data_IF_135459278865
#
_entry.id   IF_135459278865
#
_cell.length_a   1.000
_cell.length_b   1.000
_cell.length_c   1.000
_cell.angle_alpha   90.00
_cell.angle_beta   90.00
_cell.angle_gamma   90.00
#
_symmetry.space_group_name_H-M   'P 1'
#
loop_
_entity.id
_entity.type
_entity.pdbx_description
1 polymer ?
#
# COMPACT_ATOMS: atom_id res chain seq x y z
N UNK A 1 -8.68 24.17 2.03
CA UNK A 1 -8.91 23.04 2.45
C UNK A 1 -10.70 23.06 2.53
N UNK A 2 -11.18 23.42 3.08
CA UNK A 2 -12.80 23.59 3.56
C UNK A 2 -13.39 23.92 2.12
N UNK A 3 -13.16 24.27 1.17
CA UNK A 3 -13.60 24.83 0.06
C UNK A 3 -13.25 23.81 -1.31
N UNK A 4 -12.63 22.97 -1.07
CA UNK A 4 -11.94 22.14 -2.23
C UNK A 4 -13.29 20.39 -2.11
N UNK A 5 -13.55 20.00 -2.57
CA UNK A 5 -14.27 19.13 -2.85
C UNK A 5 -13.31 18.06 -2.59
N UNK A 6 -14.03 16.61 -2.06
CA UNK A 6 -12.84 15.34 -1.19
C UNK A 6 -12.81 15.01 -2.41
N UNK A 7 -13.54 14.48 -3.82
CA UNK A 7 -13.19 13.99 -4.60
C UNK A 7 -13.75 14.84 -5.92
N UNK A 8 -13.40 14.41 -7.04
CA UNK A 8 -13.94 14.90 -8.42
C UNK A 8 -13.70 13.80 -9.70
N UNK A 9 -14.59 13.45 -9.72
CA UNK A 9 -14.65 12.13 -10.54
C UNK A 9 -13.97 10.97 -9.97
N UNK A 10 -12.74 10.20 -10.72
CA UNK A 10 -11.73 9.34 -10.15
C UNK A 10 -10.33 9.91 -9.02
N UNK A 11 -10.36 11.18 -8.69
CA UNK A 11 -9.50 11.84 -8.57
C UNK A 11 -9.94 12.48 -6.59
N UNK A 12 -9.13 11.42 -6.00
CA UNK A 12 -9.50 11.57 -4.89
C UNK A 12 -8.39 12.50 -3.66
N UNK A 13 -9.19 12.83 -2.56
CA UNK A 13 -7.79 13.47 -1.69
C UNK A 13 -7.95 14.92 -2.10
N UNK A 14 -8.66 15.62 -3.08
CA UNK A 14 -7.89 16.73 -3.57
C UNK A 14 -7.81 17.70 -2.51
N UNK A 15 -8.80 17.85 -1.31
CA UNK A 15 -8.55 18.79 -0.52
C UNK A 15 -6.93 18.82 -0.29
N UNK A 16 -6.73 17.55 0.41
CA UNK A 16 -5.28 17.07 0.94
C UNK A 16 -4.47 17.67 0.57
N UNK A 17 -4.36 17.07 -1.12
CA UNK A 17 -3.79 17.74 -1.76
C UNK A 17 -2.83 19.28 -1.98
N UNK A 18 -3.72 19.87 -2.12
CA UNK A 18 -3.88 21.24 -2.33
C UNK A 18 -3.50 21.73 -1.08
N UNK A 19 -3.92 21.52 0.38
CA UNK A 19 -3.58 21.63 1.55
C UNK A 19 -1.92 21.42 1.65
N UNK A 20 -1.61 20.44 1.04
CA UNK A 20 0.10 20.23 1.58
C UNK A 20 0.54 21.24 0.32
N UNK A 21 0.10 21.64 -0.77
CA UNK A 21 0.96 22.59 -1.60
C UNK A 21 0.83 24.10 -1.26
N UNK A 22 -0.60 24.40 -0.30
CA UNK A 22 -1.10 25.91 0.45
C UNK A 22 0.13 25.91 1.38
N UNK A 23 0.42 24.95 2.45
CA UNK A 23 1.39 24.58 3.31
C UNK A 23 2.52 24.78 3.23
N UNK A 24 3.44 24.45 1.83
CA UNK A 24 4.53 24.22 0.97
C UNK A 24 5.05 26.17 0.58
N UNK A 25 3.74 26.94 0.51
CA UNK A 25 3.86 27.99 -0.58
C UNK A 25 3.37 28.74 0.45
N UNK A 26 2.91 28.67 1.60
CA UNK A 26 2.66 29.76 2.87
C UNK A 26 3.75 30.70 3.27
N UNK A 27 5.01 30.32 3.47
CA UNK A 27 6.56 30.71 3.79
C UNK A 27 6.60 31.41 2.74
N UNK A 28 7.01 31.61 1.17
CA UNK A 28 6.73 32.32 0.39
C UNK A 28 6.04 33.99 0.43
N UNK A 29 5.05 34.10 1.02
CA UNK A 29 3.96 34.93 1.30
C UNK A 29 4.34 35.89 2.62
N UNK A 30 5.13 34.83 3.27
CA UNK A 30 5.55 36.01 4.11
C UNK A 30 7.03 36.23 4.05
N UNK A 31 6.61 37.60 3.44
CA UNK A 31 7.95 38.59 3.36
C UNK A 31 8.82 38.83 4.42
N UNK A 32 10.04 38.65 4.21
CA UNK A 32 11.23 38.80 5.38
C UNK A 32 10.77 40.43 6.19
N UNK A 33 10.31 40.86 6.61
CA UNK A 33 10.24 42.36 7.34
C UNK A 33 12.19 42.93 7.84
N UNK A 34 12.58 43.36 7.26
CA UNK A 34 13.93 43.69 7.98
C UNK A 34 13.59 43.89 9.52
N UNK A 35 14.35 43.22 10.13
CA UNK A 35 14.70 43.37 11.66
C UNK A 35 14.04 42.16 12.54
N UNK A 36 13.82 42.41 14.00
CA UNK A 36 14.15 41.26 14.38
C UNK A 36 12.50 40.54 14.37
N UNK A 37 11.63 41.54 14.64
CA UNK A 37 9.77 41.37 14.16
C UNK A 37 9.75 40.31 13.25
N UNK A 38 10.87 40.19 11.76
CA UNK A 38 10.43 39.52 10.98
C UNK A 38 10.95 38.43 11.26
N UNK A 39 12.04 37.95 12.46
CA UNK A 39 12.56 36.54 12.64
C UNK A 39 11.75 36.11 13.40
N UNK A 40 10.88 36.47 13.82
CA UNK A 40 9.87 35.19 15.08
C UNK A 40 8.71 34.57 14.33
N UNK A 41 8.17 35.24 12.90
CA UNK A 41 7.07 34.17 12.33
C UNK A 41 8.12 32.80 11.50
N UNK A 42 9.10 33.37 10.86
CA UNK A 42 10.44 32.45 10.30
C UNK A 42 10.50 31.05 12.04
N UNK A 43 11.38 31.81 12.97
CA UNK A 43 11.68 30.90 13.79
C UNK A 43 10.01 29.82 14.03
N UNK A 44 9.03 30.25 14.34
CA UNK A 44 8.24 29.75 15.02
C UNK A 44 7.57 28.54 13.67
N UNK A 45 7.83 28.84 12.45
CA UNK A 45 7.53 28.08 11.39
C UNK A 45 8.37 26.98 10.88
N UNK A 46 9.60 27.23 11.53
CA UNK A 46 10.69 26.49 11.19
C UNK A 46 10.89 25.25 12.69
N UNK A 47 10.16 25.92 13.73
CA UNK A 47 10.05 24.79 14.73
C UNK A 47 9.15 24.50 14.93
N UNK A 48 7.83 24.93 14.04
CA UNK A 48 6.76 23.90 13.64
C UNK A 48 6.98 22.76 12.80
N UNK A 49 7.94 23.15 11.84
CA UNK A 49 8.44 22.05 10.87
C UNK A 49 9.13 20.74 11.22
N UNK A 50 9.99 21.08 12.42
CA UNK A 50 10.91 20.10 13.38
C UNK A 50 9.47 19.55 14.11
N UNK A 51 8.76 20.38 14.88
CA UNK A 51 7.75 19.03 15.37
C UNK A 51 6.87 18.25 14.83
N UNK A 52 7.12 18.67 13.30
CA UNK A 52 5.65 17.94 12.21
C UNK A 52 6.77 17.26 11.85
N UNK A 53 8.35 17.27 11.49
CA UNK A 53 8.93 16.03 11.09
C UNK A 53 9.23 15.04 12.46
N UNK A 54 9.59 15.42 13.46
CA UNK A 54 9.19 14.34 14.71
C UNK A 54 7.84 13.28 14.71
N UNK A 55 7.16 14.53 15.00
CA UNK A 55 5.80 13.36 14.97
C UNK A 55 5.73 12.95 13.73
N UNK A 56 5.77 13.07 12.47
CA UNK A 56 5.70 11.89 11.02
C UNK A 56 7.17 11.04 11.30
N UNK A 57 8.35 11.06 12.34
CA UNK A 57 8.80 10.10 11.95
C UNK A 57 8.74 8.96 13.16
N UNK A 58 7.77 9.58 14.40
CA UNK A 58 7.22 8.41 15.29
C UNK A 58 6.59 7.72 14.51
N UNK A 59 5.56 8.69 13.86
CA UNK A 59 4.28 7.93 13.37
C UNK A 59 4.76 6.51 12.48
N UNK A 60 6.20 6.71 11.66
CA UNK A 60 7.14 6.26 10.57
C UNK A 60 7.34 4.76 11.25
N UNK A 61 8.40 5.29 12.32
CA UNK A 61 8.59 3.84 13.17
C UNK A 61 7.77 2.91 14.09
N UNK A 62 6.45 3.61 14.06
CA UNK A 62 5.46 2.94 14.77
C UNK A 62 4.79 2.19 14.13
N UNK A 63 4.64 2.83 12.07
CA UNK A 63 4.15 1.54 11.19
C UNK A 63 5.01 0.77 11.31
N UNK A 64 6.75 1.06 11.05
CA UNK A 64 7.83 -0.04 10.61
C UNK A 64 7.85 -0.97 11.75
N UNK A 65 7.38 -1.16 13.01
CA UNK A 65 7.50 -2.07 13.61
C UNK A 65 5.67 -2.86 13.43
N UNK A 66 5.01 -2.58 12.92
CA UNK A 66 3.71 -3.35 12.52
C UNK A 66 4.12 -4.27 11.40
N UNK A 67 4.82 -3.56 10.58
CA UNK A 67 4.97 -4.51 9.32
C UNK A 67 6.34 -5.52 9.49
N UNK A 68 6.65 -5.15 11.17
CA UNK A 68 7.84 -6.27 11.26
C UNK A 68 7.28 -7.72 10.21
N UNK A 69 8.54 -8.47 10.04
CA UNK A 69 8.16 -10.24 9.39
C UNK A 69 7.72 -10.16 8.07
N UNK A 70 7.28 -8.64 7.29
CA UNK A 70 7.21 -8.96 6.01
C UNK A 70 7.78 -9.25 5.27
N UNK A 71 8.80 -8.45 5.46
CA UNK A 71 10.21 -8.82 4.59
C UNK A 71 11.11 -10.38 4.76
N UNK A 72 10.98 -10.51 6.03
CA UNK A 72 11.44 -12.00 5.86
C UNK A 72 10.21 -13.43 5.59
N UNK A 73 9.14 -12.92 5.42
CA UNK A 73 8.23 -13.53 4.81
C UNK A 73 7.87 -13.41 3.12
N UNK A 74 8.14 -12.25 2.36
CA UNK A 74 8.30 -12.19 0.89
C UNK A 74 9.29 -11.95 0.65
N UNK A 75 10.74 -12.70 1.24
CA UNK A 75 11.91 -12.97 0.68
C UNK A 75 12.35 -14.36 -0.06
N UNK A 76 11.34 -15.47 0.83
CA UNK A 76 11.23 -16.49 0.52
C UNK A 76 10.40 -16.89 -1.04
N UNK A 77 9.85 -15.34 -1.61
CA UNK A 77 8.99 -15.63 -2.79
C UNK A 77 10.20 -15.64 -3.98
N UNK A 78 10.56 -16.51 -4.89
CA UNK A 78 11.04 -16.36 -5.91
C UNK A 78 11.04 -15.38 -7.13
N UNK A 79 12.27 -14.89 -7.32
CA UNK A 79 11.96 -13.65 -8.21
C UNK A 79 10.92 -13.87 -9.66
N UNK A 80 10.10 -13.10 -10.21
CA UNK A 80 9.98 -13.01 -11.52
C UNK A 80 8.65 -13.92 -11.60
N UNK A 81 8.27 -14.50 -10.36
CA UNK A 81 6.84 -15.13 -10.53
C UNK A 81 5.99 -13.99 -10.24
N UNK A 82 4.65 -15.02 -9.89
CA UNK A 82 3.26 -14.64 -10.10
C UNK A 82 2.77 -14.45 -8.30
N UNK A 83 2.07 -13.13 -8.04
CA UNK A 83 1.97 -12.80 -6.96
C UNK A 83 0.37 -12.52 -6.18
N UNK A 84 -0.12 -13.13 -5.80
CA UNK A 84 -1.31 -12.53 -5.33
C UNK A 84 -1.35 -11.53 -3.94
N UNK A 85 -2.10 -11.30 -3.46
CA UNK A 85 -1.62 -10.44 -1.59
C UNK A 85 -3.25 -10.39 -1.26
N UNK A 86 -3.74 -11.28 -0.45
CA UNK A 86 -4.83 -11.13 0.25
C UNK A 86 -4.72 -10.70 1.67
N UNK A 87 -5.52 -9.40 1.94
CA UNK A 87 -5.15 -8.47 2.86
C UNK A 87 -6.28 -8.51 3.86
N UNK A 88 -6.88 -9.63 5.20
CA UNK A 88 -8.15 -9.64 5.52
C UNK A 88 -7.94 -8.50 6.75
N UNK A 89 -6.84 -8.29 7.12
CA UNK A 89 -6.16 -7.37 8.30
C UNK A 89 -5.63 -6.16 7.42
N UNK A 90 -6.86 -5.07 6.87
CA UNK A 90 -6.41 -3.58 6.15
C UNK A 90 -5.70 -3.04 7.28
N UNK A 91 -6.20 -2.73 8.56
CA UNK A 91 -6.12 -1.35 9.52
C UNK A 91 -4.58 -1.47 9.73
N UNK A 92 -4.15 -0.31 10.48
CA UNK A 92 -2.74 0.20 11.03
C UNK A 92 -3.36 0.80 12.14
N UNK A 93 -2.50 1.07 13.08
CA UNK A 93 -2.61 1.93 14.38
C UNK A 93 -1.94 3.45 14.20
N UNK A 94 -0.66 2.80 13.86
CA UNK A 94 -0.09 3.60 13.13
C UNK A 94 -0.08 4.82 11.62
N UNK A 95 -1.03 4.00 10.77
CA UNK A 95 -1.13 4.86 9.67
C UNK A 95 -3.15 4.87 9.75
N UNK A 96 -3.11 5.50 9.14
CA UNK A 96 -4.54 5.97 8.22
C UNK A 96 -5.28 5.24 7.05
N UNK A 97 -6.39 4.52 7.10
CA UNK A 97 -6.58 3.96 5.67
C UNK A 97 -6.06 2.79 5.92
N UNK A 98 -6.30 2.05 5.18
CA UNK A 98 -5.96 0.42 4.59
C UNK A 98 -4.06 0.31 3.81
N UNK A 99 -2.98 0.89 4.82
CA UNK A 99 -1.63 0.79 4.16
C UNK A 99 -1.32 -0.48 3.62
N UNK A 100 -1.94 -1.50 3.82
CA UNK A 100 -1.54 -2.84 3.85
C UNK A 100 -1.88 -3.41 2.64
N UNK A 101 -2.96 -3.24 1.82
CA UNK A 101 -3.40 -3.63 0.75
C UNK A 101 -2.52 -3.58 -1.05
N UNK A 102 -1.23 -2.90 -0.71
CA UNK A 102 -0.36 -2.63 -2.07
C UNK A 102 0.68 -3.40 -1.43
N UNK A 103 1.00 -4.51 -0.43
CA UNK A 103 2.08 -5.03 -0.24
C UNK A 103 2.70 -5.26 -1.20
N UNK A 104 1.82 -6.39 -1.15
CA UNK A 104 2.43 -7.50 -2.91
C UNK A 104 3.05 -6.37 -3.55
N UNK A 105 2.97 -5.39 -4.27
CA UNK A 105 3.55 -4.63 -5.30
C UNK A 105 5.06 -4.42 -4.76
N UNK A 106 5.53 -4.26 -3.10
CA UNK A 106 7.16 -4.27 -2.99
C UNK A 106 7.81 -5.86 -3.53
N UNK A 107 6.97 -7.23 -3.52
CA UNK A 107 7.72 -8.41 -3.98
C UNK A 107 8.21 -8.05 -5.80
N UNK A 108 7.05 -7.07 -6.87
CA UNK A 108 7.37 -6.62 -8.13
C UNK A 108 8.48 -5.78 -7.71
N UNK A 109 8.70 -4.55 -6.89
CA UNK A 109 9.35 -3.89 -6.73
C UNK A 109 11.19 -3.89 -6.90
N UNK A 110 11.10 -5.27 -5.88
CA UNK A 110 12.69 -5.62 -5.71
C UNK A 110 13.11 -6.66 -6.47
N UNK A 111 11.98 -7.63 -6.74
CA UNK A 111 12.02 -8.73 -7.90
C UNK A 111 11.72 -9.26 -9.06
N UNK A 112 11.09 -7.87 -9.66
CA UNK A 112 10.54 -8.66 -10.11
C UNK A 112 8.86 -9.10 -10.34
N UNK A 113 8.60 -10.05 -11.61
CA UNK A 113 7.72 -10.55 -11.69
C UNK A 113 5.83 -9.54 -11.84
N UNK A 114 5.17 -10.44 -11.68
CA UNK A 114 3.72 -9.66 -11.39
C UNK A 114 2.98 -9.84 -9.92
N UNK A 115 2.56 -8.83 -9.55
CA UNK A 115 1.86 -8.97 -8.23
C UNK A 115 0.15 -8.04 -8.74
N UNK A 116 -0.68 -9.13 -8.18
CA UNK A 116 -2.18 -7.80 -8.41
C UNK A 116 -2.63 -7.11 -7.87
N UNK A 117 -3.43 -6.39 -8.25
CA UNK A 117 -4.13 -4.79 -7.87
C UNK A 117 -2.86 -3.64 -8.48
N UNK A 118 -2.61 -3.89 -9.51
CA UNK A 118 -1.20 -2.99 -10.40
C UNK A 118 -2.37 -2.02 -10.95
N UNK A 119 -1.65 -0.77 -10.62
CA UNK A 119 -1.78 0.40 -11.65
C UNK A 119 -2.48 -0.06 -13.59
N UNK A 120 -1.37 -0.43 -13.68
CA UNK A 120 -1.88 -1.42 -15.28
C UNK A 120 -3.05 -1.63 -15.08
N UNK A 121 -4.30 -2.19 -14.52
CA UNK A 121 -5.78 -2.84 -14.35
C UNK A 121 -6.39 -1.91 -14.62
N UNK A 122 -5.87 -0.47 -13.79
CA UNK A 122 -7.04 0.55 -13.75
C UNK A 122 -6.90 1.08 -15.41
N UNK A 123 -8.66 1.30 -16.29
CA UNK A 123 -8.85 1.88 -17.42
C UNK A 123 -8.26 3.40 -17.80
N UNK A 124 -7.82 4.28 -16.75
CA UNK A 124 -7.32 5.60 -16.67
C UNK A 124 -5.50 5.11 -17.01
N UNK A 125 -5.02 4.09 -16.53
CA UNK A 125 -3.56 3.78 -16.42
C UNK A 125 -3.01 3.84 -18.07
N UNK A 126 -1.83 4.52 -18.05
CA UNK A 126 -1.29 4.99 -19.57
C UNK A 126 -0.14 3.33 -19.47
N UNK A 127 -0.39 3.45 -18.56
CA UNK A 127 0.50 1.16 -18.54
C UNK A 127 -0.38 0.11 -18.80
N UNK A 128 0.11 -1.07 -18.97
CA UNK A 128 -0.87 -2.09 -19.87
C UNK A 128 -0.18 -3.00 -19.49
N UNK A 129 -0.43 -4.82 -18.72
CA UNK A 129 0.10 -5.90 -18.89
C UNK A 129 0.55 -6.18 -20.42
N UNK A 130 1.84 -6.82 -20.78
CA UNK A 130 1.37 -7.56 -21.77
C UNK A 130 0.77 -8.70 -21.89
N UNK A 131 -0.01 -8.49 -23.18
CA UNK A 131 -1.39 -10.18 -23.26
C UNK A 131 -1.24 -11.48 -22.62
N UNK A 132 0.30 -11.96 -22.63
CA UNK A 132 0.64 -12.95 -22.15
C UNK A 132 1.00 -13.05 -20.59
N UNK A 133 1.03 -11.79 -19.83
CA UNK A 133 1.41 -11.68 -18.64
C UNK A 133 0.28 -11.27 -18.05
N UNK A 134 -1.31 -10.86 -18.67
CA UNK A 134 -2.21 -9.91 -18.06
C UNK A 134 -3.09 -11.48 -16.82
N UNK A 135 -3.12 -10.73 -15.55
CA UNK A 135 -3.95 -11.33 -14.46
C UNK A 135 -5.44 -11.56 -14.72
N UNK A 136 -6.02 -12.38 -14.12
CA UNK A 136 -7.33 -12.52 -14.43
C UNK A 136 -7.80 -11.58 -14.33
N UNK A 137 -8.78 -10.81 -15.02
CA UNK A 137 -9.79 -9.85 -14.45
C UNK A 137 -10.79 -10.35 -13.43
N UNK A 138 -11.02 -9.31 -12.42
CA UNK A 138 -11.37 -9.39 -11.20
C UNK A 138 -12.14 -8.36 -10.77
N UNK A 139 -13.57 -8.68 -9.73
CA UNK A 139 -14.32 -7.35 -9.96
C UNK A 139 -13.78 -6.05 -9.59
N UNK A 140 -14.42 -5.57 -9.72
CA UNK A 140 -13.95 -3.83 -9.35
C UNK A 140 -13.84 -3.90 -7.80
N UNK A 141 -12.65 -3.53 -7.18
CA UNK A 141 -12.63 -3.12 -5.52
C UNK A 141 -12.13 -4.87 -5.08
N UNK A 142 -12.10 -5.83 -5.53
CA UNK A 142 -11.66 -6.94 -5.49
C UNK A 142 -10.79 -6.90 -4.11
N UNK A 143 -9.67 -6.22 -4.09
CA UNK A 143 -8.23 -6.15 -3.42
C UNK A 143 -8.83 -5.71 -1.51
N UNK A 144 -10.37 -5.32 -1.84
CA UNK A 144 -10.88 -4.85 -0.41
C UNK A 144 -11.44 -5.89 0.07
N UNK A 145 -11.44 -7.00 -0.57
CA UNK A 145 -12.93 -7.99 -0.22
C UNK A 145 -11.84 -9.32 -0.78
N UNK A 146 -10.92 -9.70 0.58
CA UNK A 146 -9.53 -11.12 0.19
C UNK A 146 -11.18 -12.31 -0.01
N UNK A 147 -12.09 -12.77 1.13
CA UNK A 147 -12.76 -13.61 0.91
C UNK A 147 -13.76 -14.13 -0.78
N UNK A 148 -13.63 -13.09 -1.41
CA UNK A 148 -13.91 -13.53 -2.72
C UNK A 148 -12.99 -14.30 -3.78
N UNK A 149 -11.65 -14.19 -3.10
CA UNK A 149 -10.60 -15.07 -4.04
C UNK A 149 -11.48 -16.50 -3.42
N UNK A 150 -11.20 -17.04 -5.18
CA UNK A 150 -11.67 -18.61 -5.51
C UNK A 150 -10.31 -19.40 -6.18
N UNK A 151 -10.15 -20.34 -5.21
CA UNK A 151 -8.80 -21.08 -5.79
C UNK A 151 -9.02 -21.98 -7.27
N UNK A 152 -10.05 -22.34 -7.27
CA UNK A 152 -10.99 -23.01 -8.72
C UNK A 152 -10.56 -21.79 -9.84
N UNK A 153 -11.08 -20.31 -9.42
CA UNK A 153 -10.98 -19.89 -10.42
C UNK A 153 -10.02 -18.96 -11.11
N UNK A 154 -9.15 -18.44 -9.72
CA UNK A 154 -8.63 -17.78 -9.75
C UNK A 154 -6.79 -18.52 -9.28
N UNK A 155 -6.91 -19.22 -8.86
CA UNK A 155 -5.59 -19.98 -8.09
C UNK A 155 -4.77 -20.64 -9.34
N UNK A 156 -5.13 -21.04 -10.36
CA UNK A 156 -3.87 -21.35 -11.67
C UNK A 156 -2.96 -20.82 -12.20
N UNK A 157 -3.59 -18.97 -12.21
CA UNK A 157 -2.58 -18.16 -12.47
C UNK A 157 -1.71 -17.81 -11.38
N UNK A 158 -1.76 -17.91 -10.13
CA UNK A 158 -0.66 -17.50 -9.24
C UNK A 158 0.46 -18.49 -8.72
N UNK A 159 1.36 -18.14 -8.51
CA UNK A 159 2.71 -19.28 -8.34
C UNK A 159 2.67 -19.01 -6.80
N UNK A 160 2.40 -17.56 -5.95
CA UNK A 160 2.49 -17.54 -4.52
C UNK A 160 1.02 -16.58 -3.95
N UNK A 161 0.76 -17.10 -2.96
CA UNK A 161 -0.05 -15.91 -2.46
C UNK A 161 0.26 -15.53 -0.59
N UNK A 162 0.58 -14.12 -0.89
CA UNK A 162 0.55 -13.08 0.36
C UNK A 162 -0.15 -12.92 1.07
N UNK A 163 -0.54 -13.68 2.65
CA UNK A 163 -1.58 -13.38 3.46
C UNK A 163 -1.29 -12.75 4.57
N UNK A 164 -2.19 -11.48 4.80
CA UNK A 164 -1.96 -10.92 5.88
C UNK A 164 -3.17 -11.08 6.54
N UNK A 165 -3.67 -11.38 8.05
CA UNK A 165 -4.24 -11.83 8.77
C UNK A 165 -4.18 -12.93 9.51
N UNK A 166 -5.09 -13.37 10.52
CA UNK A 166 -5.43 -14.68 11.09
C UNK A 166 -5.95 -15.77 10.81
N UNK A 167 -6.33 -15.50 9.20
CA UNK A 167 -7.00 -16.40 8.15
C UNK A 167 -5.76 -17.01 7.75
N UNK A 168 -6.33 -18.87 7.97
CA UNK A 168 -5.40 -19.50 6.81
C UNK A 168 -6.41 -19.89 5.49
N UNK A 169 -6.36 -18.96 4.65
CA UNK A 169 -7.51 -19.31 3.32
C UNK A 169 -7.21 -20.91 2.49
N UNK A 170 -5.77 -21.51 3.24
CA UNK A 170 -5.97 -22.75 2.95
C UNK A 170 -6.18 -24.21 3.50
N UNK A 171 -6.70 -23.54 4.74
CA UNK A 171 -6.14 -24.63 6.04
C UNK A 171 -7.32 -25.73 5.80
N UNK A 172 -8.50 -25.98 4.38
CA UNK A 172 -9.50 -26.63 4.56
C UNK A 172 -8.89 -26.98 2.59
N UNK A 173 -8.71 -28.59 3.07
CA UNK A 173 -9.04 -29.19 1.20
C UNK A 173 -10.16 -29.26 0.79
N UNK A 174 -10.02 -28.53 -0.37
CA UNK A 174 -10.95 -28.26 -1.74
C UNK A 174 -10.48 -28.55 -3.20
N UNK A 175 -11.17 -28.10 -4.30
CA UNK A 175 -11.15 -28.44 -5.23
C UNK A 175 -9.95 -26.89 -5.84
N UNK A 176 -9.27 -26.95 -7.09
CA UNK A 176 -8.21 -26.18 -7.79
C UNK A 176 -6.74 -26.42 -7.04
N UNK A 177 -6.16 -25.52 -7.28
CA UNK A 177 -4.51 -25.85 -7.22
C UNK A 177 -4.15 -25.48 -5.61
N UNK A 178 -3.39 -26.59 -5.20
CA UNK A 178 -2.91 -26.98 -3.66
C UNK A 178 -1.88 -25.71 -3.50
N UNK A 179 -1.81 -25.30 -2.03
CA UNK A 179 -1.02 -24.33 -1.74
C UNK A 179 -0.48 -24.37 -0.37
N UNK A 180 0.56 -24.42 0.17
CA UNK A 180 1.79 -24.77 0.67
C UNK A 180 1.93 -23.43 1.61
N UNK A 181 1.82 -23.53 2.78
CA UNK A 181 2.57 -22.27 4.00
C UNK A 181 4.45 -22.42 3.67
N UNK A 182 4.68 -21.76 3.21
CA UNK A 182 6.09 -21.52 2.96
C UNK A 182 7.29 -20.84 4.18
N UNK A 183 6.75 -19.65 4.79
CA UNK A 183 6.32 -18.78 5.69
C UNK A 183 5.55 -18.43 6.37
N UNK A 184 5.81 -18.32 7.71
CA UNK A 184 4.78 -17.11 8.32
C UNK A 184 5.65 -16.84 9.27
N UNK A 185 5.07 -15.04 9.54
CA UNK A 185 5.52 -13.92 10.50
C UNK A 185 4.77 -13.15 11.13
N UNK A 186 4.67 -13.14 12.75
CA UNK A 186 3.36 -11.96 12.43
C UNK A 186 2.08 -12.47 12.03
N UNK A 187 1.67 -11.13 11.51
CA UNK A 187 0.37 -11.98 10.40
C UNK A 187 0.65 -11.54 9.23
N UNK A 188 2.29 -11.80 8.48
CA UNK A 188 2.16 -12.71 7.60
C UNK A 188 2.70 -13.61 7.12
N UNK A 189 1.80 -14.13 6.26
CA UNK A 189 1.75 -15.75 5.65
C UNK A 189 2.21 -15.92 3.68
N UNK A 190 2.94 -16.47 3.66
CA UNK A 190 3.48 -16.70 2.62
C UNK A 190 3.07 -18.19 2.04
N UNK A 191 2.35 -18.58 0.72
CA UNK A 191 1.93 -19.60 0.49
C UNK A 191 2.37 -19.83 -1.12
N UNK A 192 3.03 -21.05 -1.13
CA UNK A 192 3.16 -21.50 -2.40
C UNK A 192 2.53 -23.07 -2.86
N UNK A 193 2.15 -22.25 -5.00
CA UNK A 193 1.13 -23.13 -5.50
C UNK A 193 2.18 -24.29 -5.14
N UNK A 194 1.81 -25.69 -5.10
CA UNK A 194 2.35 -27.28 -5.17
C UNK A 194 2.25 -27.54 -6.50
#
# INVERSE_FOLDING_TARGET
YFAFPISIGWLWQLNERYAIAATLLLPLLLAPRRGTRGAVPLVAVFLLGIASAGLAGRQARAFSREVDGFDRVISRAQPGRRLLGLVYERGSRAAKFAPYLHFGSYYRARGGGIAAFSFAELPQSPLRYRPETEPPRHPLHWEWEPWRFDRVVDGDYYDYVLVRGNVDPFARAGPGPRYRRIAHEGLWALYAKE
#
